data_IF_580115503006
#
_entry.id   IF_580115503006
#
_cell.length_a   1.000
_cell.length_b   1.000
_cell.length_c   1.000
_cell.angle_alpha   90.00
_cell.angle_beta   90.00
_cell.angle_gamma   90.00
#
_symmetry.space_group_name_H-M   'P 1'
#
loop_
_entity.id
_entity.type
_entity.pdbx_description
1 polymer ?
#
# COMPACT_ATOMS: atom_id res chain seq x y z
N UNK A 1 -15.00 32.34 1.40
CA UNK A 1 -15.62 31.53 2.59
C UNK A 1 -14.37 30.50 3.98
N UNK A 2 -14.57 31.12 4.87
CA UNK A 2 -13.57 30.23 5.86
C UNK A 2 -14.36 29.86 6.66
N UNK A 3 -14.96 28.74 6.12
CA UNK A 3 -15.72 27.29 7.14
C UNK A 3 -15.36 25.89 6.09
N UNK A 4 -14.21 25.14 6.44
CA UNK A 4 -13.47 24.15 5.59
C UNK A 4 -12.95 23.58 6.49
N UNK A 5 -12.20 22.23 6.44
CA UNK A 5 -11.80 21.42 7.42
C UNK A 5 -10.25 22.24 7.33
N UNK A 6 -9.91 22.77 8.13
CA UNK A 6 -8.46 23.56 8.64
C UNK A 6 -7.65 22.47 7.77
N UNK A 7 -7.26 22.29 6.86
CA UNK A 7 -6.04 21.08 6.27
C UNK A 7 -4.94 21.48 6.87
N UNK A 8 -4.32 22.70 7.35
CA UNK A 8 -3.27 23.54 7.85
C UNK A 8 -2.52 23.01 9.55
N UNK A 9 -3.59 22.72 9.75
CA UNK A 9 -3.42 22.32 11.20
C UNK A 9 -2.81 20.72 10.98
N UNK A 10 -3.70 19.71 10.18
CA UNK A 10 -3.26 18.57 10.43
C UNK A 10 -1.64 18.48 9.11
N UNK A 11 -1.56 19.11 8.53
CA UNK A 11 -0.75 19.31 7.73
C UNK A 11 0.83 19.54 8.03
N UNK A 12 0.66 20.93 9.65
CA UNK A 12 1.61 21.38 10.65
C UNK A 12 2.00 20.12 11.20
N UNK A 13 0.69 19.26 11.68
CA UNK A 13 1.15 18.06 12.70
C UNK A 13 2.21 16.98 11.81
N UNK A 14 1.53 16.62 10.47
CA UNK A 14 2.25 15.55 9.66
C UNK A 14 4.11 16.31 9.20
N UNK A 15 4.01 17.32 9.29
CA UNK A 15 5.33 18.17 8.34
C UNK A 15 6.49 18.14 9.71
N UNK A 16 6.51 17.73 11.03
CA UNK A 16 7.46 17.74 11.78
C UNK A 16 7.85 16.19 11.46
N UNK A 17 9.55 16.28 11.58
CA UNK A 17 10.43 15.05 11.33
C UNK A 17 9.89 13.68 12.10
N UNK A 18 9.96 13.85 13.43
CA UNK A 18 9.86 13.02 14.36
C UNK A 18 7.90 12.49 14.07
N UNK A 19 7.13 13.13 13.96
CA UNK A 19 5.98 13.04 14.02
C UNK A 19 5.48 12.04 12.34
N UNK A 20 6.43 12.64 11.40
CA UNK A 20 6.26 11.81 10.39
C UNK A 20 7.11 10.59 10.48
N UNK A 21 8.11 9.99 11.09
CA UNK A 21 8.75 9.05 10.96
C UNK A 21 7.43 8.12 11.84
N UNK A 22 6.84 8.27 13.09
CA UNK A 22 6.01 7.75 13.52
C UNK A 22 4.91 7.01 13.19
N UNK A 23 4.34 8.29 12.09
CA UNK A 23 2.94 7.58 11.16
C UNK A 23 3.58 6.86 10.04
N UNK A 24 5.02 7.20 9.48
CA UNK A 24 5.23 6.10 8.41
C UNK A 24 5.52 5.05 9.10
N UNK A 25 5.87 4.54 10.31
CA UNK A 25 6.27 3.08 11.09
C UNK A 25 5.34 2.69 11.57
N UNK A 26 3.94 3.54 11.87
CA UNK A 26 2.56 2.95 12.04
C UNK A 26 2.18 2.69 11.16
N UNK A 27 2.38 2.96 9.64
CA UNK A 27 1.94 2.06 8.58
C UNK A 27 2.37 0.89 8.42
N UNK A 28 4.05 0.67 8.12
CA UNK A 28 4.07 -0.67 8.26
C UNK A 28 3.48 -1.55 9.33
N UNK A 29 3.58 -1.29 10.90
CA UNK A 29 3.22 -2.24 11.94
C UNK A 29 1.93 -1.76 12.05
N UNK A 30 1.13 -2.47 12.65
CA UNK A 30 -0.33 -2.05 13.17
C UNK A 30 -0.60 -1.04 14.48
N UNK A 31 0.94 -1.58 15.48
CA UNK A 31 0.41 -1.02 16.89
C UNK A 31 1.90 -1.02 17.43
N UNK A 32 2.46 -0.03 17.63
CA UNK A 32 3.61 -0.01 18.58
C UNK A 32 3.67 0.59 20.23
N UNK A 33 4.50 0.37 20.46
CA UNK A 33 4.55 1.34 21.90
C UNK A 33 5.46 2.57 21.69
N UNK A 34 4.97 3.50 22.68
CA UNK A 34 6.06 4.54 23.06
C UNK A 34 7.63 4.47 22.57
N UNK A 35 8.15 3.25 23.28
CA UNK A 35 9.40 3.50 23.37
C UNK A 35 9.98 3.25 22.13
N UNK A 36 8.92 1.96 21.69
CA UNK A 36 9.96 1.50 19.90
C UNK A 36 9.75 2.88 19.14
N UNK A 37 8.72 3.62 19.16
CA UNK A 37 8.38 4.98 18.56
C UNK A 37 9.61 5.90 18.56
N UNK A 38 9.95 6.03 20.42
CA UNK A 38 10.90 6.62 20.89
C UNK A 38 11.99 6.23 19.46
N UNK A 39 12.86 5.53 19.59
CA UNK A 39 13.45 4.62 19.05
C UNK A 39 13.48 4.91 17.25
N UNK A 40 12.59 4.35 17.10
CA UNK A 40 11.89 4.32 15.60
C UNK A 40 12.62 6.43 15.23
N UNK A 41 11.89 7.75 15.75
CA UNK A 41 11.95 8.67 15.60
C UNK A 41 13.33 9.26 15.85
N UNK A 42 14.01 8.32 16.75
CA UNK A 42 15.68 9.10 17.04
C UNK A 42 15.09 10.40 18.24
N UNK A 43 14.41 10.18 19.04
CA UNK A 43 14.23 11.04 20.11
C UNK A 43 13.71 10.89 21.38
N UNK A 44 14.16 11.07 22.58
CA UNK A 44 13.65 10.67 24.19
C UNK A 44 12.29 10.16 24.32
N UNK A 45 11.85 9.74 25.34
CA UNK A 45 10.71 9.28 25.65
C UNK A 45 9.69 10.34 26.10
N UNK A 46 10.14 11.41 26.65
CA UNK A 46 9.75 12.44 27.01
C UNK A 46 9.18 13.36 25.93
N UNK A 47 10.12 13.59 24.65
CA UNK A 47 10.00 14.13 23.07
C UNK A 47 8.96 13.18 22.76
N UNK A 48 8.96 11.90 22.30
CA UNK A 48 7.75 10.89 22.09
C UNK A 48 6.71 11.61 22.61
N UNK A 49 6.26 11.16 24.16
CA UNK A 49 5.60 11.16 24.89
C UNK A 49 4.07 12.55 24.14
N UNK A 50 5.32 13.64 24.40
CA UNK A 50 4.25 14.98 23.54
C UNK A 50 4.24 14.78 22.12
N UNK A 51 4.59 14.54 21.77
CA UNK A 51 4.21 14.19 19.85
C UNK A 51 2.96 13.10 19.74
N UNK A 52 3.09 11.96 20.15
CA UNK A 52 2.05 10.93 20.44
C UNK A 52 1.07 11.66 21.21
N UNK A 53 0.49 12.54 22.35
CA UNK A 53 -0.45 13.50 22.41
C UNK A 53 -1.30 14.43 21.32
N UNK A 54 -0.53 14.75 20.95
CA UNK A 54 -0.80 15.84 19.77
C UNK A 54 -0.96 15.27 18.74
N UNK A 55 -0.68 14.01 17.95
CA UNK A 55 -1.16 13.49 17.13
C UNK A 55 -2.89 12.63 17.71
N UNK A 56 -2.97 12.17 19.04
CA UNK A 56 -3.84 11.31 19.59
C UNK A 56 -5.16 12.50 19.43
N UNK A 57 -4.76 13.63 20.15
CA UNK A 57 -5.31 14.97 20.17
C UNK A 57 -6.15 15.67 18.81
N UNK A 58 -5.20 15.23 17.69
CA UNK A 58 -5.72 15.68 16.38
C UNK A 58 -5.94 14.12 15.43
N UNK A 59 -6.83 13.23 16.33
CA UNK A 59 -7.60 12.15 15.62
C UNK A 59 -6.58 11.45 14.77
N UNK A 60 -5.09 11.31 14.46
CA UNK A 60 -4.40 11.13 13.76
C UNK A 60 -4.27 9.65 13.94
N UNK A 61 -4.00 9.26 15.57
CA UNK A 61 -3.95 7.98 16.29
C UNK A 61 -5.03 7.30 17.28
N UNK A 62 -4.66 6.26 17.39
CA UNK A 62 -5.69 5.69 18.10
C UNK A 62 -4.60 4.93 19.19
N UNK A 63 -5.34 4.94 20.59
CA UNK A 63 -4.54 3.75 21.89
C UNK A 63 -4.74 2.99 22.05
N UNK A 64 -4.35 1.73 22.37
CA UNK A 64 -5.26 0.56 22.91
C UNK A 64 -3.97 0.19 24.42
N UNK A 65 -4.90 0.02 25.17
CA UNK A 65 -4.00 -0.93 26.77
C UNK A 65 -3.96 -2.06 26.68
N UNK A 66 -2.95 -2.62 26.44
CA UNK A 66 -3.03 -4.33 26.72
C UNK A 66 -1.76 -4.16 27.80
N UNK A 67 -2.22 -4.74 28.57
CA UNK A 67 -1.39 -4.93 30.20
C UNK A 67 -0.75 -3.86 30.90
N UNK A 68 0.25 -3.85 31.10
CA UNK A 68 0.77 -2.43 31.23
C UNK A 68 1.35 -1.06 30.37
N UNK A 69 1.81 -1.97 28.86
CA UNK A 69 1.95 -1.35 27.44
C UNK A 69 0.67 -0.67 27.34
N UNK A 70 0.55 0.65 26.34
CA UNK A 70 -0.05 1.11 25.54
C UNK A 70 0.75 1.44 23.90
N UNK A 71 -0.15 0.55 23.21
CA UNK A 71 0.29 0.59 21.62
C UNK A 71 -0.75 1.28 20.90
N UNK A 72 0.18 2.19 20.07
CA UNK A 72 -0.14 3.30 19.75
C UNK A 72 -0.89 2.89 17.94
N UNK A 73 -1.65 3.20 17.34
CA UNK A 73 -1.87 2.91 15.82
C UNK A 73 -2.31 4.06 15.08
N UNK A 74 -2.36 3.96 13.64
CA UNK A 74 -3.08 4.98 13.26
C UNK A 74 -4.51 4.69 13.64
N UNK A 75 -5.30 6.06 13.44
CA UNK A 75 -6.84 6.06 13.87
C UNK A 75 -7.85 5.77 13.29
N UNK A 76 -7.42 5.48 11.97
CA UNK A 76 -8.05 4.40 10.88
C UNK A 76 -7.86 4.73 9.83
N UNK A 77 -8.79 4.21 8.58
CA UNK A 77 -8.25 3.93 7.24
C UNK A 77 -7.99 5.27 6.64
N UNK A 78 -8.94 5.91 7.02
CA UNK A 78 -8.91 7.68 6.01
C UNK A 78 -7.44 8.41 6.70
N UNK A 79 -6.84 8.64 7.81
CA UNK A 79 -5.29 8.54 7.98
C UNK A 79 -4.26 7.99 7.29
N UNK A 80 -4.48 6.48 7.23
CA UNK A 80 -3.39 5.88 6.31
C UNK A 80 -3.71 6.30 4.81
N UNK A 81 -5.31 6.40 4.15
CA UNK A 81 -4.93 6.61 2.62
C UNK A 81 -4.52 8.36 2.66
N UNK A 82 -4.22 9.21 3.49
CA UNK A 82 -3.86 10.63 3.77
C UNK A 82 -2.32 10.27 3.39
N UNK A 83 -1.61 9.77 4.31
CA UNK A 83 -0.71 9.45 4.32
C UNK A 83 0.28 8.90 3.13
N UNK A 84 -0.41 8.01 2.63
CA UNK A 84 -0.03 7.34 1.57
C UNK A 84 0.08 8.52 0.02
N UNK A 85 -0.94 9.10 0.03
CA UNK A 85 -1.23 10.35 -0.92
C UNK A 85 -0.03 11.38 -0.69
N UNK A 86 0.53 11.53 0.27
CA UNK A 86 1.08 12.46 0.64
C UNK A 86 2.94 12.13 0.35
N UNK A 87 2.50 10.74 0.41
CA UNK A 87 3.72 9.84 0.24
C UNK A 87 4.43 9.72 -1.27
N UNK A 88 2.89 9.45 -2.04
CA UNK A 88 3.07 9.84 -3.03
C UNK A 88 3.28 10.72 -4.26
N UNK A 89 3.25 11.88 -3.42
CA UNK A 89 3.25 13.23 -3.78
C UNK A 89 4.86 13.54 -3.77
N UNK A 90 5.25 13.24 -2.15
CA UNK A 90 6.69 13.30 -1.88
C UNK A 90 7.51 12.71 -2.92
N UNK A 91 7.08 11.24 -3.36
CA UNK A 91 7.82 10.56 -4.24
C UNK A 91 7.85 11.47 -5.84
N UNK A 92 6.99 11.48 -6.23
CA UNK A 92 6.80 12.13 -7.40
C UNK A 92 7.94 13.54 -7.38
N UNK A 93 7.99 14.19 -6.26
CA UNK A 93 8.86 15.74 -6.22
C UNK A 93 10.12 15.18 -5.72
N UNK A 94 10.58 13.89 -5.78
CA UNK A 94 11.80 13.69 -5.91
C UNK A 94 12.01 13.74 -4.20
N UNK A 95 11.51 13.88 -3.23
CA UNK A 95 11.66 14.27 -1.55
C UNK A 95 12.24 12.37 -0.75
N UNK A 96 12.54 11.84 -1.61
CA UNK A 96 12.68 10.49 -1.16
C UNK A 96 14.16 10.09 -0.66
N UNK A 97 13.55 9.55 0.92
CA UNK A 97 14.70 8.88 1.90
C UNK A 97 15.63 7.69 1.38
N UNK A 98 16.50 7.54 1.38
CA UNK A 98 17.53 6.11 0.33
C UNK A 98 16.90 5.32 1.66
N UNK A 99 16.05 4.87 2.63
CA UNK A 99 15.89 3.65 3.52
C UNK A 99 14.65 3.33 3.44
N UNK A 100 13.68 3.83 2.23
CA UNK A 100 12.25 3.71 2.26
C UNK A 100 12.26 1.90 2.45
N UNK A 101 12.53 1.00 2.70
CA UNK A 101 12.31 -0.30 3.26
C UNK A 101 12.00 -0.50 4.16
N UNK A 102 10.66 -1.55 4.43
CA UNK A 102 10.23 -2.00 5.74
C UNK A 102 11.71 -2.92 5.82
N UNK A 103 12.34 -2.71 7.11
CA UNK A 103 13.64 -3.34 7.72
C UNK A 103 12.95 -4.93 8.27
N UNK A 104 11.68 -5.23 7.99
CA UNK A 104 11.61 -6.46 8.25
C UNK A 104 11.07 -7.10 6.78
N UNK A 105 11.37 -8.29 6.99
CA UNK A 105 11.26 -9.43 5.20
C UNK A 105 9.70 -9.65 5.64
N UNK A 106 9.35 -9.66 6.09
CA UNK A 106 7.48 -10.55 6.11
C UNK A 106 6.86 -9.11 5.41
N UNK A 107 7.28 -7.52 5.95
CA UNK A 107 6.45 -6.57 5.53
C UNK A 107 6.81 -6.09 4.07
N UNK A 108 8.40 -6.63 3.82
CA UNK A 108 8.18 -6.47 2.47
C UNK A 108 7.49 -7.09 1.57
N UNK A 109 8.00 -8.80 1.82
CA UNK A 109 7.64 -9.85 1.21
C UNK A 109 5.92 -9.66 0.43
N UNK A 110 5.47 -9.60 1.59
CA UNK A 110 3.47 -9.70 1.46
C UNK A 110 3.18 -9.01 2.76
N UNK A 111 2.06 -7.88 2.57
CA UNK A 111 1.55 -7.39 3.21
C UNK A 111 -0.23 -6.40 2.56
N UNK A 112 -0.95 -5.77 3.87
CA UNK A 112 -2.12 -5.35 3.39
C UNK A 112 -1.76 -3.26 3.44
N UNK A 113 -1.95 -3.20 2.16
CA UNK A 113 -1.64 -1.86 2.40
C UNK A 113 -2.77 -1.21 2.93
N UNK A 114 -4.03 -0.72 2.25
CA UNK A 114 -5.13 -0.39 2.52
C UNK A 114 -6.11 -1.93 2.93
N UNK A 115 -6.68 -2.44 1.89
CA UNK A 115 -7.72 -3.43 1.68
C UNK A 115 -7.49 -4.16 0.62
N UNK A 116 -6.14 -4.39 -0.08
CA UNK A 116 -5.38 -4.65 -1.13
C UNK A 116 -4.16 -5.33 -0.66
N UNK A 117 -4.09 -6.04 -1.60
CA UNK A 117 -2.21 -7.13 -1.48
C UNK A 117 -1.19 -6.34 -1.80
N UNK A 118 -0.17 -5.79 -1.09
CA UNK A 118 1.17 -5.26 -1.30
C UNK A 118 2.21 -5.86 -0.85
N UNK A 119 3.82 -5.19 -1.14
CA UNK A 119 4.68 -6.02 -1.16
C UNK A 119 5.35 -6.52 -2.53
N UNK A 120 6.11 -7.15 -2.31
CA UNK A 120 7.19 -8.09 -3.48
C UNK A 120 5.94 -9.03 -4.11
N UNK A 121 5.04 -9.57 -3.14
CA UNK A 121 3.46 -10.74 -4.07
C UNK A 121 2.67 -9.54 -4.75
N UNK A 122 2.28 -8.52 -4.08
CA UNK A 122 1.37 -7.73 -4.45
C UNK A 122 2.16 -6.56 -6.29
N UNK A 123 3.69 -6.33 -5.92
CA UNK A 123 4.07 -6.08 -7.12
C UNK A 123 4.01 -6.79 -8.15
N UNK A 124 4.88 -8.43 -8.10
CA UNK A 124 4.78 -9.35 -8.78
C UNK A 124 2.83 -9.68 -9.78
N UNK A 125 2.28 -9.43 -8.75
CA UNK A 125 0.99 -10.01 -9.75
C UNK A 125 0.71 -8.81 -9.83
N UNK A 126 0.46 -7.50 -9.98
CA UNK A 126 0.34 -6.59 -10.34
C UNK A 126 0.71 -6.52 -11.88
N UNK A 127 1.94 -6.81 -11.98
CA UNK A 127 2.98 -6.84 -13.49
C UNK A 127 2.72 -8.07 -14.09
N UNK A 128 2.18 -9.28 -13.51
CA UNK A 128 1.93 -10.35 -14.30
C UNK A 128 0.55 -10.15 -14.88
N UNK A 129 -0.62 -9.55 -14.20
CA UNK A 129 -1.84 -9.03 -14.90
C UNK A 129 -1.56 -7.89 -16.44
N UNK A 130 -0.68 -6.90 -16.06
CA UNK A 130 -0.15 -6.09 -17.30
C UNK A 130 0.51 -7.44 -18.29
N UNK A 131 1.68 -8.31 -18.26
CA UNK A 131 2.32 -8.66 -18.63
C UNK A 131 1.41 -9.81 -19.48
N UNK A 132 0.60 -10.46 -18.62
CA UNK A 132 -0.41 -11.29 -19.31
C UNK A 132 -1.83 -10.36 -20.27
N UNK A 133 -1.63 -9.35 -20.93
CA UNK A 133 -2.83 -8.74 -21.25
C UNK A 133 -4.22 -8.44 -20.72
N UNK A 134 -4.38 -8.83 -18.81
CA UNK A 134 -5.69 -8.94 -18.21
C UNK A 134 -5.66 -7.24 -18.01
N UNK A 135 -4.84 -6.56 -17.80
CA UNK A 135 -4.97 -5.30 -17.35
C UNK A 135 -3.65 -4.45 -18.42
N UNK A 136 -4.56 -3.06 -18.58
CA UNK A 136 -3.61 -2.04 -19.78
C UNK A 136 -3.42 -0.72 -18.99
N UNK A 137 -2.54 -0.31 -19.54
CA UNK A 137 -2.19 1.33 -18.74
C UNK A 137 -3.26 2.03 -19.77
N UNK A 138 -4.31 2.68 -18.77
CA UNK A 138 -4.90 3.77 -19.64
C UNK A 138 -4.61 5.18 -19.10
N UNK A 139 -5.28 5.90 -20.09
CA UNK A 139 -4.97 7.41 -19.70
C UNK A 139 -5.30 7.67 -17.48
N UNK A 140 -4.56 8.38 -17.13
CA UNK A 140 -4.81 8.47 -16.19
C UNK A 140 -4.76 7.59 -15.21
N UNK A 141 -4.73 6.08 -15.61
CA UNK A 141 -5.00 4.79 -14.22
C UNK A 141 -4.63 3.47 -15.08
N UNK A 142 -5.55 2.53 -14.58
CA UNK A 142 -5.63 0.79 -15.27
C UNK A 142 -6.88 0.95 -15.91
N UNK A 143 -7.21 -0.33 -16.67
CA UNK A 143 -8.35 -0.84 -17.20
C UNK A 143 -7.80 -2.08 -17.47
N UNK A 144 -8.96 -2.88 -17.29
CA UNK A 144 -9.30 -4.40 -17.44
C UNK A 144 -9.59 -4.48 -18.84
N UNK A 145 -9.30 -5.67 -19.57
CA UNK A 145 -9.74 -6.21 -20.86
C UNK A 145 -10.43 -7.14 -20.77
N UNK A 146 -10.64 -7.03 -21.83
CA UNK A 146 -11.87 -8.20 -21.91
C UNK A 146 -11.09 -9.49 -21.27
N UNK A 147 -10.31 -10.30 -21.68
CA UNK A 147 -9.46 -11.76 -21.45
C UNK A 147 -9.00 -11.51 -19.93
N UNK A 148 -8.84 -10.14 -19.52
CA UNK A 148 -8.56 -10.01 -17.80
C UNK A 148 -9.89 -9.69 -17.36
N UNK A 149 -11.25 -9.43 -17.40
CA UNK A 149 -12.53 -10.03 -16.81
C UNK A 149 -12.94 -10.98 -17.06
N UNK A 150 -12.61 -12.34 -18.13
CA UNK A 150 -12.90 -13.45 -17.84
C UNK A 150 -12.01 -14.53 -16.95
N UNK A 151 -10.51 -13.91 -16.70
CA UNK A 151 -9.82 -14.34 -16.02
C UNK A 151 -10.20 -13.64 -14.47
N UNK A 152 -10.60 -12.89 -14.24
CA UNK A 152 -10.94 -12.15 -12.84
C UNK A 152 -12.19 -13.21 -12.62
N UNK A 153 -13.20 -13.54 -13.36
CA UNK A 153 -14.29 -13.90 -13.46
C UNK A 153 -14.27 -15.58 -12.71
N UNK A 154 -13.42 -16.38 -13.85
CA UNK A 154 -12.71 -17.67 -13.44
C UNK A 154 -12.13 -17.93 -12.18
N UNK A 155 -11.52 -16.61 -11.75
CA UNK A 155 -11.23 -16.43 -10.26
C UNK A 155 -12.26 -16.42 -8.87
N UNK A 156 -13.37 -16.04 -9.67
CA UNK A 156 -14.65 -15.74 -9.09
C UNK A 156 -14.37 -14.28 -8.29
N UNK A 157 -14.07 -13.09 -9.09
CA UNK A 157 -14.11 -12.15 -9.34
C UNK A 157 -15.20 -11.37 -9.91
N UNK A 158 -16.17 -10.87 -9.69
CA UNK A 158 -17.51 -9.99 -10.70
C UNK A 158 -16.44 -8.71 -10.96
N UNK A 159 -15.82 -8.86 -11.98
CA UNK A 159 -15.45 -6.96 -12.39
C UNK A 159 -16.82 -5.89 -12.44
N UNK A 160 -18.20 -6.59 -13.15
CA UNK A 160 -19.13 -5.44 -13.39
C UNK A 160 -19.63 -5.28 -12.25
N UNK A 161 -20.26 -6.05 -11.05
CA UNK A 161 -20.49 -5.66 -9.84
C UNK A 161 -19.08 -4.75 -8.79
N UNK A 162 -17.99 -4.92 -9.33
CA UNK A 162 -16.78 -4.11 -9.05
C UNK A 162 -16.90 -2.90 -9.56
N UNK A 163 -17.26 -2.71 -10.71
CA UNK A 163 -17.93 -1.30 -10.89
C UNK A 163 -18.73 -0.93 -10.62
N UNK A 164 -19.56 -1.10 -10.14
CA UNK A 164 -20.58 -0.56 -9.58
C UNK A 164 -20.58 0.15 -8.41
N UNK A 165 -19.20 -0.15 -7.47
CA UNK A 165 -18.87 0.16 -5.78
C UNK A 165 -18.67 2.08 -6.47
N UNK A 166 -18.96 2.35 -5.32
CA UNK A 166 -18.63 4.04 -5.44
C UNK A 166 -17.14 4.41 -5.19
N UNK A 167 -16.22 3.64 -6.01
CA UNK A 167 -14.70 3.89 -5.77
C UNK A 167 -14.49 3.45 -7.22
N UNK A 168 -12.88 4.02 -7.79
CA UNK A 168 -12.03 3.38 -8.60
C UNK A 168 -12.24 2.22 -9.12
N UNK A 169 -12.61 1.04 -10.16
CA UNK A 169 -12.59 0.13 -10.28
C UNK A 169 -11.19 -1.00 -10.27
N UNK A 170 -10.05 -0.26 -11.11
CA UNK A 170 -8.43 -0.39 -10.61
C UNK A 170 -8.14 0.62 -10.77
N UNK A 171 -6.92 0.55 -9.94
CA UNK A 171 -5.95 1.71 -10.29
C UNK A 171 -4.33 1.68 -9.55
N UNK A 172 -2.97 1.97 -10.23
CA UNK A 172 -1.58 1.69 -10.04
C UNK A 172 -1.86 1.97 -8.48
N UNK A 173 -1.80 1.74 -7.36
CA UNK A 173 -1.08 1.92 -6.30
C UNK A 173 0.33 2.00 -6.32
N UNK A 174 1.11 2.74 -5.54
CA UNK A 174 2.15 2.80 -5.48
C UNK A 174 2.98 2.21 -4.11
N UNK A 175 3.93 1.31 -4.38
CA UNK A 175 4.34 0.39 -3.56
C UNK A 175 5.71 1.02 -2.34
N UNK A 176 5.57 1.54 -1.66
CA UNK A 176 6.98 2.87 -1.13
C UNK A 176 8.17 1.55 -0.65
N UNK A 177 7.74 0.59 -0.47
CA UNK A 177 8.74 -0.48 -0.17
C UNK A 177 9.52 -1.20 -1.51
N UNK A 178 8.94 -1.19 -2.37
CA UNK A 178 8.62 -2.00 -4.16
C UNK A 178 9.44 -0.89 -4.78
N UNK A 179 8.52 0.53 -4.44
CA UNK A 179 8.87 2.02 -5.37
C UNK A 179 8.30 1.57 -6.85
N UNK A 180 7.18 0.51 -6.71
CA UNK A 180 6.67 0.18 -8.09
C UNK A 180 5.25 -0.34 -7.63
N UNK A 181 4.43 -0.49 -9.24
CA UNK A 181 3.25 -0.38 -8.45
C UNK A 181 2.39 -1.67 -7.95
N UNK A 182 0.80 -2.02 -7.61
CA UNK A 182 0.60 -2.69 -7.38
C UNK A 182 -1.07 -2.48 -7.49
N UNK A 183 -1.85 -3.64 -7.51
CA UNK A 183 -2.93 -3.43 -8.04
C UNK A 183 -4.08 -2.78 -6.85
N UNK A 184 -4.00 -1.72 -6.99
CA UNK A 184 -5.46 -0.83 -6.37
C UNK A 184 -6.69 -1.17 -6.81
N UNK A 185 -7.78 -0.41 -5.41
CA UNK A 185 -9.23 -0.19 -6.46
C UNK A 185 -9.98 -1.56 -6.03
N UNK A 186 -11.36 -1.20 -6.49
CA UNK A 186 -12.46 -2.48 -6.36
C UNK A 186 -11.58 -4.00 -6.63
N UNK A 187 -10.90 -4.16 -7.79
CA UNK A 187 -10.59 -5.07 -8.11
C UNK A 187 -8.94 -5.55 -7.45
N UNK A 188 -8.11 -4.81 -6.42
CA UNK A 188 -7.33 -4.94 -5.79
C UNK A 188 -7.74 -6.00 -4.25
N UNK A 189 -9.01 -5.13 -3.75
CA UNK A 189 -9.86 -5.74 -2.54
C UNK A 189 -10.29 -6.39 -2.69
N UNK A 190 -10.82 -7.15 -3.95
CA UNK A 190 -11.79 -8.43 -4.18
C UNK A 190 -10.53 -9.62 -4.23
N UNK A 191 -9.50 -9.34 -4.66
CA UNK A 191 -8.51 -9.80 -5.20
C UNK A 191 -8.03 -10.56 -3.45
N UNK A 192 -7.65 -9.52 -3.06
CA UNK A 192 -6.90 -9.76 -1.59
C UNK A 192 -7.67 -10.73 -0.70
N UNK A 193 -9.55 -10.46 -1.14
CA UNK A 193 -10.49 -10.84 -0.45
C UNK A 193 -10.57 -12.66 -0.41
N UNK A 194 -10.50 -12.96 -2.12
CA UNK A 194 -10.14 -14.26 -2.74
C UNK A 194 -9.44 -14.85 -2.10
N UNK A 195 -8.36 -13.97 -1.97
CA UNK A 195 -7.19 -14.97 -1.67
C UNK A 195 -7.30 -15.66 0.05
N UNK A 196 -7.88 -14.76 0.95
CA UNK A 196 -8.43 -14.92 2.35
C UNK A 196 -9.46 -16.06 2.39
N UNK A 197 -9.96 -15.99 1.58
CA UNK A 197 -11.46 -17.05 1.35
C UNK A 197 -10.97 -18.34 0.99
N UNK A 198 -9.85 -18.40 -0.28
CA UNK A 198 -9.33 -19.53 -0.48
C UNK A 198 -8.65 -20.55 0.65
N UNK A 199 -8.21 -19.93 1.50
CA UNK A 199 -7.00 -19.79 2.89
C UNK A 199 -5.34 -19.97 2.20
N UNK A 200 -5.54 -19.41 1.20
CA UNK A 200 -4.05 -18.99 0.51
C UNK A 200 -3.10 -18.30 1.18
N UNK A 201 -3.77 -16.86 1.75
CA UNK A 201 -3.04 -16.22 2.87
C UNK A 201 -3.63 -16.23 3.68
N UNK A 202 -3.47 -15.82 5.04
CA UNK A 202 -3.74 -15.03 6.67
C UNK A 202 -3.47 -13.69 6.56
N UNK A 203 -4.16 -12.90 7.16
CA UNK A 203 -3.92 -11.78 8.06
C UNK A 203 -2.95 -11.86 8.93
N UNK A 204 -1.64 -11.49 9.59
CA UNK A 204 -1.20 -11.67 10.76
C UNK A 204 -2.10 -10.65 11.36
N UNK A 205 -2.19 -11.04 13.08
CA UNK A 205 -3.14 -10.98 13.52
C UNK A 205 -3.17 -9.14 14.34
N UNK A 206 -1.75 -9.28 14.41
CA UNK A 206 -1.47 -8.07 15.29
C UNK A 206 -0.01 -7.10 14.53
N UNK A 207 -0.03 -7.37 12.91
CA UNK A 207 0.28 -6.54 12.13
C UNK A 207 -0.76 -6.66 10.79
N UNK A 208 0.30 -5.74 9.27
CA UNK A 208 0.07 -6.31 8.29
C UNK A 208 0.32 -7.07 7.45
N UNK A 209 1.11 -7.83 7.74
CA UNK A 209 1.84 -9.11 6.67
C UNK A 209 0.93 -9.79 6.61
N UNK A 210 0.96 -10.54 5.22
CA UNK A 210 0.27 -12.32 5.09
C UNK A 210 1.32 -12.98 4.97
N UNK A 211 0.61 -13.63 5.57
CA UNK A 211 1.26 -15.04 4.93
C UNK A 211 0.46 -16.56 4.15
N UNK A 212 1.31 -16.75 3.26
CA UNK A 212 1.08 -17.85 2.28
C UNK A 212 1.07 -18.91 2.73
N UNK A 213 -0.15 -19.77 2.59
CA UNK A 213 0.37 -21.06 2.75
C UNK A 213 0.79 -21.99 1.28
N UNK A 214 1.30 -23.13 1.65
CA UNK A 214 2.10 -23.55 1.06
C UNK A 214 0.94 -23.97 -0.49
N UNK A 215 -0.01 -24.12 -0.34
CA UNK A 215 -1.07 -24.24 -1.80
C UNK A 215 -1.00 -22.59 -2.25
N UNK A 216 -1.72 -21.74 -1.54
CA UNK A 216 -1.25 -20.19 -1.72
C UNK A 216 0.22 -19.72 -2.60
N UNK A 217 0.85 -20.20 -2.04
CA UNK A 217 2.69 -20.47 -2.51
C UNK A 217 2.15 -20.68 -4.68
N UNK A 218 2.30 -21.98 -4.17
CA UNK A 218 2.28 -22.78 -5.66
C UNK A 218 1.20 -22.06 -6.59
N UNK A 219 -0.08 -21.42 -5.78
CA UNK A 219 -1.34 -20.87 -6.93
C UNK A 219 -0.83 -19.93 -7.11
N UNK A 220 -0.32 -19.18 -6.55
CA UNK A 220 0.57 -17.55 -6.99
C UNK A 220 1.47 -17.60 -7.86
N UNK A 221 2.30 -18.76 -7.68
CA UNK A 221 3.37 -19.39 -8.88
C UNK A 221 2.52 -19.45 -10.63
N UNK A 222 1.81 -20.42 -10.30
CA UNK A 222 0.59 -20.22 -11.56
C UNK A 222 0.34 -19.21 -11.82
N UNK A 223 -0.49 -18.07 -10.96
CA UNK A 223 -1.01 -17.09 -11.35
C UNK A 223 0.25 -16.12 -12.21
N UNK A 224 1.34 -16.08 -11.63
CA UNK A 224 2.40 -15.22 -12.20
C UNK A 224 3.13 -16.05 -13.67
N UNK A 225 3.20 -17.13 -13.48
CA UNK A 225 3.46 -18.33 -14.68
C UNK A 225 2.86 -17.25 -16.03
N UNK A 226 3.64 -16.86 -17.41
CA UNK A 226 3.55 -16.46 -18.41
C UNK A 226 2.00 -17.76 -18.86
N UNK A 227 1.29 -17.23 -19.53
CA UNK A 227 0.62 -18.10 -20.28
C UNK A 227 1.20 -19.12 -21.63
N UNK A 228 0.88 -20.45 -21.18
CA UNK A 228 2.04 -21.05 -22.20
C UNK A 228 1.43 -20.88 -23.34
N UNK A 229 2.44 -20.55 -24.04
CA UNK A 229 2.69 -19.96 -25.54
C UNK A 229 3.66 -18.72 -25.53
N UNK A 230 4.33 -17.68 -24.88
CA UNK A 230 4.98 -16.91 -25.03
C UNK A 230 6.57 -16.82 -24.65
N UNK A 231 7.16 -17.30 -25.41
CA UNK A 231 8.54 -17.17 -24.80
C UNK A 231 9.08 -15.58 -24.19
N UNK A 232 10.11 -15.63 -23.35
CA UNK A 232 10.06 -14.50 -22.86
C UNK A 232 10.96 -13.82 -23.89
N UNK A 233 10.55 -12.85 -24.48
CA UNK A 233 11.16 -11.58 -24.67
C UNK A 233 11.92 -11.14 -23.63
N UNK A 234 12.90 -11.34 -23.27
CA UNK A 234 13.84 -10.83 -22.02
C UNK A 234 14.72 -9.69 -22.64
N UNK A 235 13.61 -8.48 -22.61
CA UNK A 235 13.87 -6.90 -23.04
C UNK A 235 13.49 -5.94 -21.64
N UNK A 236 14.08 -5.52 -20.73
CA UNK A 236 13.62 -4.22 -19.77
C UNK A 236 12.76 -3.34 -20.15
N UNK A 237 11.82 -3.09 -19.57
CA UNK A 237 11.09 -1.90 -20.13
C UNK A 237 11.79 -0.60 -20.08
N UNK A 238 11.82 -0.18 -21.43
CA UNK A 238 12.61 1.12 -21.85
C UNK A 238 12.38 1.96 -20.80
N UNK A 239 12.47 3.24 -19.71
CA UNK A 239 12.16 4.34 -18.77
C UNK A 239 11.44 5.37 -20.25
N UNK A 240 10.05 5.46 -19.31
CA UNK A 240 9.38 6.37 -19.99
C UNK A 240 9.93 7.71 -20.22
N UNK A 241 10.15 8.09 -21.47
CA UNK A 241 11.49 9.61 -21.64
C UNK A 241 10.66 10.64 -21.17
N UNK A 242 11.35 11.47 -20.52
CA UNK A 242 11.30 12.91 -19.97
C UNK A 242 10.57 13.13 -21.00
N UNK A 243 9.69 13.97 -21.55
CA UNK A 243 9.45 14.99 -22.73
C UNK A 243 10.61 16.74 -22.36
N UNK A 244 11.77 16.35 -22.92
CA UNK A 244 12.03 17.69 -22.72
C UNK A 244 11.36 18.64 -23.39
N UNK A 245 11.24 19.72 -22.96
CA UNK A 245 10.86 21.10 -22.94
C UNK A 245 12.13 21.42 -24.20
N UNK A 246 11.62 21.93 -25.49
CA UNK A 246 12.76 22.79 -26.16
C UNK A 246 12.38 24.06 -25.91
N UNK A 247 13.10 25.20 -26.22
CA UNK A 247 12.95 26.12 -26.39
C UNK A 247 11.56 27.30 -26.11
N UNK A 248 11.96 28.53 -25.42
CA UNK A 248 12.82 29.73 -25.82
C UNK A 248 13.28 30.73 -24.95
#
# INVERSE_FOLDING_TARGET
MKDGPHIARIAALIGDSARAEVLTALMADRALTATELADVAGVTKQTISAHLAKLLDAGLLAVESQGRHRYFRLADRDVAQLLESLMNVAFRAGAVRLRASPREPALRRARVCYDHLAGEVGVQLHEALLRQGYLHAADGGLAVTPAGAEWFAHQGIDTTAAARQRRMLCRPCLDWSERRHHLGGALGAALLQRLLERGWARRDKDSRVLHFSAEGELALRAWLAPAAGEAASNEPPRPLAARGRSGR
#
